data_IF_440409105554
#
_entry.id   IF_440409105554
#
_cell.length_a   1.000
_cell.length_b   1.000
_cell.length_c   1.000
_cell.angle_alpha   90.00
_cell.angle_beta   90.00
_cell.angle_gamma   90.00
#
_symmetry.space_group_name_H-M   'P 1'
#
loop_
_entity.id
_entity.type
_entity.pdbx_description
1 polymer ?
#
# COMPACT_ATOMS: atom_id res chain seq x y z
N UNK A 1 -30.25 -25.96 -17.03
CA UNK A 1 -30.71 -25.37 -15.83
C UNK A 1 -31.97 -24.57 -16.65
N UNK A 2 -32.81 -24.41 -16.63
CA UNK A 2 -34.16 -23.47 -17.41
C UNK A 2 -34.07 -21.49 -16.51
N UNK A 3 -34.33 -21.38 -17.81
CA UNK A 3 -34.77 -19.58 -17.55
C UNK A 3 -35.97 -19.70 -16.75
N UNK A 4 -36.11 -18.66 -15.63
CA UNK A 4 -37.44 -19.10 -15.11
C UNK A 4 -37.81 -17.37 -14.91
N UNK A 5 -36.97 -16.48 -15.26
CA UNK A 5 -37.76 -15.13 -14.96
C UNK A 5 -36.49 -14.24 -15.47
N UNK A 6 -36.92 -12.72 -16.07
CA UNK A 6 -36.10 -11.46 -16.02
C UNK A 6 -36.25 -10.57 -15.31
N UNK A 7 -35.24 -9.76 -14.38
CA UNK A 7 -34.98 -9.26 -12.91
C UNK A 7 -35.14 -7.89 -13.89
N UNK A 8 -35.88 -6.91 -14.49
CA UNK A 8 -36.11 -6.04 -15.02
C UNK A 8 -35.13 -4.86 -14.58
N UNK A 9 -34.93 -4.96 -13.20
CA UNK A 9 -34.30 -3.60 -12.52
C UNK A 9 -33.03 -4.25 -12.82
N UNK A 10 -32.38 -4.65 -12.85
CA UNK A 10 -30.84 -5.29 -13.09
C UNK A 10 -30.17 -5.94 -14.11
N UNK A 11 -31.54 -6.34 -15.39
CA UNK A 11 -31.03 -6.69 -16.56
C UNK A 11 -30.35 -8.07 -16.62
N UNK A 12 -30.90 -8.87 -15.49
CA UNK A 12 -30.12 -10.00 -15.60
C UNK A 12 -31.10 -11.66 -15.65
N UNK A 13 -31.33 -12.34 -16.12
CA UNK A 13 -32.00 -13.35 -15.74
C UNK A 13 -31.70 -14.64 -14.72
N UNK A 14 -32.66 -14.63 -14.23
CA UNK A 14 -32.68 -15.79 -13.12
C UNK A 14 -32.80 -17.29 -13.19
N UNK A 15 -31.72 -17.86 -13.70
CA UNK A 15 -31.11 -19.49 -13.94
C UNK A 15 -31.45 -20.21 -12.83
N UNK A 16 -32.81 -21.18 -12.99
CA UNK A 16 -32.66 -22.54 -12.05
C UNK A 16 -31.81 -23.76 -12.83
N UNK A 17 -30.55 -23.91 -11.88
CA UNK A 17 -29.35 -25.31 -12.23
C UNK A 17 -30.00 -26.68 -11.87
N UNK A 18 -29.83 -28.10 -12.26
CA UNK A 18 -30.72 -28.83 -12.30
C UNK A 18 -30.43 -29.63 -11.27
N UNK A 19 -29.59 -28.98 -10.16
CA UNK A 19 -28.81 -28.93 -8.75
C UNK A 19 -30.10 -28.66 -7.78
N UNK A 20 -30.82 -27.69 -8.19
CA UNK A 20 -31.99 -26.76 -7.42
C UNK A 20 -31.29 -25.65 -7.29
N UNK A 21 -29.96 -24.87 -7.71
CA UNK A 21 -29.40 -23.98 -7.03
C UNK A 21 -30.08 -22.45 -8.54
N UNK A 22 -30.64 -21.77 -7.62
CA UNK A 22 -30.49 -20.31 -8.24
C UNK A 22 -30.01 -19.12 -8.58
N UNK A 23 -29.37 -18.86 -9.69
CA UNK A 23 -28.76 -17.70 -9.34
C UNK A 23 -28.92 -16.73 -10.70
N UNK A 24 -28.50 -15.19 -10.18
CA UNK A 24 -28.53 -14.02 -11.78
C UNK A 24 -27.35 -14.18 -12.84
N UNK A 25 -27.94 -14.61 -14.31
CA UNK A 25 -26.66 -14.22 -14.72
C UNK A 25 -27.12 -13.35 -15.97
N UNK A 26 -26.14 -12.91 -16.15
CA UNK A 26 -26.20 -11.72 -17.47
C UNK A 26 -26.49 -12.13 -19.11
N UNK A 27 -27.07 -11.66 -19.93
CA UNK A 27 -27.45 -12.72 -20.99
C UNK A 27 -25.85 -12.68 -21.82
N UNK A 28 -24.50 -11.72 -21.53
CA UNK A 28 -23.48 -12.35 -21.89
C UNK A 28 -23.21 -14.02 -21.57
N UNK A 29 -23.86 -14.33 -20.40
CA UNK A 29 -23.08 -15.19 -20.28
C UNK A 29 -24.21 -16.84 -20.06
N UNK A 30 -24.60 -16.74 -21.14
CA UNK A 30 -26.25 -17.45 -21.66
C UNK A 30 -25.95 -17.94 -23.00
N UNK A 31 -25.71 -19.29 -23.01
CA UNK A 31 -25.85 -19.31 -24.57
C UNK A 31 -27.14 -20.40 -24.55
N UNK A 32 -27.71 -20.54 -26.07
CA UNK A 32 -29.00 -21.22 -25.87
C UNK A 32 -28.18 -22.29 -26.54
N UNK A 33 -29.45 -23.58 -26.09
CA UNK A 33 -29.08 -24.97 -26.55
C UNK A 33 -30.06 -25.23 -28.03
N UNK A 34 -29.45 -25.62 -28.34
CA UNK A 34 -29.62 -26.41 -30.03
C UNK A 34 -30.33 -26.24 -31.04
N UNK A 35 -29.62 -26.48 -32.43
CA UNK A 35 -30.10 -27.60 -32.98
C UNK A 35 -29.25 -28.05 -34.75
N UNK A 36 -28.82 -29.45 -34.73
CA UNK A 36 -28.40 -30.15 -35.17
C UNK A 36 -27.06 -29.71 -36.30
N UNK A 37 -26.15 -31.04 -36.63
CA UNK A 37 -25.83 -31.81 -37.60
C UNK A 37 -24.84 -31.18 -39.24
N UNK A 38 -23.48 -31.63 -39.26
CA UNK A 38 -23.01 -31.41 -40.28
C UNK A 38 -21.33 -31.72 -40.28
N UNK A 39 -21.06 -32.84 -40.27
CA UNK A 39 -19.74 -33.58 -41.08
C UNK A 39 -18.59 -33.39 -40.16
N UNK A 40 -17.79 -34.66 -39.81
CA UNK A 40 -16.39 -34.43 -39.68
C UNK A 40 -15.77 -34.50 -40.79
N UNK A 41 -13.85 -34.29 -40.51
CA UNK A 41 -13.28 -35.21 -40.38
C UNK A 41 -11.73 -35.26 -39.37
N UNK A 42 -11.21 -36.49 -39.41
CA UNK A 42 -10.34 -36.89 -39.06
C UNK A 42 -8.98 -36.46 -37.86
N UNK A 43 -8.94 -36.89 -37.08
CA UNK A 43 -7.12 -36.80 -36.28
C UNK A 43 -6.40 -35.80 -35.94
N UNK A 44 -6.38 -35.43 -34.60
CA UNK A 44 -4.99 -36.19 -34.01
C UNK A 44 -5.32 -36.49 -32.50
N UNK A 45 -4.53 -37.54 -32.20
CA UNK A 45 -4.51 -37.67 -30.23
C UNK A 45 -3.32 -37.27 -30.45
N UNK A 46 -3.24 -35.86 -29.18
CA UNK A 46 -2.82 -34.77 -29.02
C UNK A 46 -2.87 -34.92 -27.14
N UNK A 47 -2.24 -35.72 -26.17
CA UNK A 47 -2.77 -35.90 -24.59
C UNK A 47 -2.05 -34.53 -24.52
N UNK A 48 -2.85 -33.30 -23.81
CA UNK A 48 -2.67 -32.28 -22.89
C UNK A 48 -2.78 -32.30 -21.79
N UNK A 49 -1.37 -32.03 -20.93
CA UNK A 49 -1.86 -32.01 -19.54
C UNK A 49 -2.71 -30.76 -18.75
N UNK A 50 -3.11 -31.35 -17.41
CA UNK A 50 -3.73 -30.36 -16.75
C UNK A 50 -2.92 -28.92 -16.84
N UNK A 51 -3.83 -28.13 -17.00
CA UNK A 51 -3.64 -26.53 -17.41
C UNK A 51 -3.81 -25.95 -15.42
N UNK A 52 -2.39 -25.51 -14.84
CA UNK A 52 -2.58 -25.12 -13.99
C UNK A 52 -2.90 -23.42 -14.27
N UNK A 53 -3.89 -23.26 -13.53
CA UNK A 53 -3.91 -22.00 -13.82
C UNK A 53 -2.29 -20.66 -13.21
N UNK A 54 -2.66 -19.72 -14.11
CA UNK A 54 -1.56 -19.17 -14.47
C UNK A 54 -1.44 -18.10 -13.28
N UNK A 55 0.09 -18.22 -12.44
CA UNK A 55 0.86 -17.90 -11.86
C UNK A 55 0.67 -16.26 -11.96
N UNK A 56 0.00 -14.95 -10.77
CA UNK A 56 0.70 -13.62 -11.09
C UNK A 56 1.99 -13.31 -11.72
N UNK A 57 1.94 -13.01 -12.80
CA UNK A 57 2.74 -12.41 -13.22
C UNK A 57 3.67 -11.54 -12.30
N UNK A 58 5.14 -11.98 -12.31
CA UNK A 58 5.99 -11.01 -11.47
C UNK A 58 6.04 -9.94 -12.20
N UNK A 59 7.11 -8.80 -11.56
CA UNK A 59 7.25 -7.12 -11.63
C UNK A 59 7.70 -7.48 -13.03
N UNK A 60 7.26 -6.58 -13.81
CA UNK A 60 7.30 -6.48 -15.33
C UNK A 60 7.98 -5.23 -15.56
N UNK A 61 9.08 -5.34 -15.49
CA UNK A 61 10.17 -3.77 -16.03
C UNK A 61 9.92 -3.47 -17.00
N UNK A 62 9.34 -1.95 -16.85
CA UNK A 62 9.12 -0.74 -17.62
C UNK A 62 10.21 0.25 -17.82
N UNK A 63 10.49 0.92 -18.38
CA UNK A 63 11.37 1.84 -18.58
C UNK A 63 11.27 3.17 -17.45
N UNK A 64 12.05 3.37 -16.56
CA UNK A 64 12.31 4.06 -15.66
C UNK A 64 11.78 5.32 -16.26
N UNK A 65 10.52 5.93 -15.08
CA UNK A 65 10.65 7.13 -15.53
C UNK A 65 11.57 8.44 -14.82
N UNK A 66 11.91 9.14 -15.61
CA UNK A 66 12.89 10.18 -14.58
C UNK A 66 11.74 11.34 -14.59
N UNK A 67 11.75 12.15 -13.64
CA UNK A 67 10.76 13.27 -12.73
C UNK A 67 11.94 14.88 -13.64
N UNK A 68 10.93 15.77 -13.65
CA UNK A 68 11.31 16.79 -14.29
C UNK A 68 11.83 17.94 -13.45
N UNK A 69 12.78 18.55 -14.05
CA UNK A 69 13.38 19.16 -12.56
C UNK A 69 12.34 20.62 -12.47
N UNK A 70 11.62 21.03 -10.79
CA UNK A 70 10.60 21.73 -10.68
C UNK A 70 11.39 23.67 -11.72
N UNK A 71 10.15 23.95 -11.91
CA UNK A 71 10.33 25.43 -12.52
C UNK A 71 11.13 26.29 -11.91
N UNK A 72 11.77 27.15 -12.23
CA UNK A 72 12.08 28.35 -11.41
C UNK A 72 11.84 29.71 -11.74
N UNK A 73 10.98 29.83 -12.45
CA UNK A 73 10.05 30.73 -12.48
C UNK A 73 8.28 30.54 -13.07
N UNK A 74 7.28 31.36 -12.73
CA UNK A 74 6.13 31.08 -12.76
C UNK A 74 5.66 30.54 -14.33
N UNK A 75 4.94 29.73 -13.88
CA UNK A 75 4.68 28.90 -15.36
C UNK A 75 3.32 29.82 -15.81
N UNK A 76 3.29 30.33 -16.65
CA UNK A 76 1.83 30.68 -17.48
C UNK A 76 0.38 29.35 -17.49
N UNK A 77 -0.65 30.34 -17.56
CA UNK A 77 -1.70 28.67 -17.53
C UNK A 77 -1.77 27.84 -18.33
N UNK A 78 -1.04 28.66 -19.78
CA UNK A 78 -0.97 26.98 -20.74
C UNK A 78 0.06 26.08 -20.39
N UNK A 79 1.39 26.61 -19.88
CA UNK A 79 2.47 25.69 -19.70
C UNK A 79 2.15 24.75 -17.97
N UNK A 80 1.29 25.66 -17.24
CA UNK A 80 0.83 24.56 -16.81
C UNK A 80 -0.25 23.57 -16.25
N UNK A 81 -0.80 23.48 -17.44
CA UNK A 81 -1.59 22.46 -18.17
C UNK A 81 -0.91 21.19 -18.76
N UNK A 82 0.04 21.71 -19.76
CA UNK A 82 0.99 20.88 -20.25
C UNK A 82 1.41 20.38 -19.17
N UNK A 83 2.54 20.73 -18.29
CA UNK A 83 3.28 20.59 -17.37
C UNK A 83 2.58 19.55 -16.55
N UNK A 84 1.47 19.74 -16.01
CA UNK A 84 0.24 18.97 -15.15
C UNK A 84 -0.03 17.76 -16.06
N UNK A 85 -0.29 17.57 -17.32
CA UNK A 85 -0.73 16.44 -17.97
C UNK A 85 0.36 15.27 -18.01
N UNK A 86 1.60 16.39 -18.33
CA UNK A 86 3.00 15.26 -18.33
C UNK A 86 3.30 14.59 -16.87
N UNK A 87 3.15 15.34 -15.94
CA UNK A 87 3.57 14.93 -14.84
C UNK A 87 3.73 13.85 -14.23
N UNK A 88 4.86 12.87 -14.87
CA UNK A 88 4.67 11.28 -13.84
C UNK A 88 4.43 10.95 -12.46
N UNK A 89 4.14 11.67 -11.46
CA UNK A 89 3.51 11.35 -10.23
C UNK A 89 2.80 13.20 -9.44
N UNK A 90 2.06 12.28 -8.31
CA UNK A 90 1.11 13.75 -7.76
C UNK A 90 2.19 14.35 -7.12
N UNK A 91 3.15 14.54 -7.02
CA UNK A 91 4.51 15.59 -6.34
C UNK A 91 4.69 16.09 -7.54
N UNK A 92 4.68 15.83 -9.06
CA UNK A 92 4.89 16.33 -9.70
C UNK A 92 4.46 17.85 -10.47
N UNK A 93 2.55 16.68 -10.21
CA UNK A 93 1.54 17.51 -11.02
C UNK A 93 1.27 18.76 -9.67
N UNK A 94 1.52 18.79 -8.62
CA UNK A 94 1.63 19.82 -7.92
C UNK A 94 3.01 20.58 -7.70
N UNK A 95 4.17 20.32 -8.39
CA UNK A 95 5.06 20.97 -8.24
C UNK A 95 5.71 20.90 -6.87
N UNK A 96 5.94 19.96 -6.27
CA UNK A 96 6.35 19.64 -4.96
C UNK A 96 7.19 18.56 -5.26
N UNK A 97 8.50 18.94 -4.55
CA UNK A 97 9.66 18.15 -4.28
C UNK A 97 9.19 16.42 -4.06
N UNK A 98 10.17 16.01 -4.17
CA UNK A 98 9.30 14.28 -3.78
C UNK A 98 10.28 13.75 -2.71
N UNK A 99 9.13 13.96 -1.71
CA UNK A 99 9.88 14.06 0.14
C UNK A 99 8.29 14.83 0.77
N UNK A 100 8.24 13.68 2.20
CA UNK A 100 6.61 14.12 2.59
C UNK A 100 6.91 15.07 3.37
N UNK A 101 5.72 15.62 3.43
CA UNK A 101 5.20 17.00 3.55
C UNK A 101 4.40 16.86 5.00
N UNK A 102 4.86 17.31 6.06
CA UNK A 102 4.18 17.06 7.27
C UNK A 102 3.29 18.25 7.55
N UNK A 103 3.00 19.13 6.65
CA UNK A 103 2.89 20.61 6.64
C UNK A 103 1.24 20.17 5.76
N UNK A 104 0.19 19.55 5.94
CA UNK A 104 -0.91 19.42 4.94
C UNK A 104 -1.39 20.85 4.17
N UNK A 105 -0.89 22.16 5.06
CA UNK A 105 -1.24 23.50 4.51
C UNK A 105 -0.64 23.57 3.32
N UNK A 106 0.76 23.33 3.29
CA UNK A 106 1.35 23.57 2.18
C UNK A 106 0.58 23.03 0.93
N UNK A 107 0.39 22.07 0.95
CA UNK A 107 0.01 20.85 -0.38
C UNK A 107 -1.41 21.54 -0.69
N UNK A 108 -2.39 22.20 0.36
CA UNK A 108 -3.34 22.89 -0.06
C UNK A 108 -3.30 24.09 -0.24
N UNK A 109 -2.09 24.71 -0.68
CA UNK A 109 -1.68 26.00 -0.64
C UNK A 109 -1.16 26.11 -2.15
N UNK A 110 -0.63 25.16 -2.66
CA UNK A 110 0.06 25.13 -3.29
C UNK A 110 -0.64 24.41 -4.55
N UNK A 111 -2.12 23.46 -4.55
CA UNK A 111 -3.18 23.15 -5.14
C UNK A 111 -4.43 24.70 -5.56
N UNK A 112 -4.39 25.44 -4.28
CA UNK A 112 -5.00 26.55 -4.77
C UNK A 112 -4.52 27.60 -5.41
N UNK A 113 -2.95 27.65 -5.76
CA UNK A 113 -2.19 27.99 -6.55
C UNK A 113 -2.21 27.52 -8.05
N UNK A 114 -2.59 26.36 -8.05
CA UNK A 114 -2.42 25.76 -9.70
C UNK A 114 -3.83 25.48 -10.08
N UNK A 115 -5.18 25.13 -9.37
CA UNK A 115 -6.20 25.75 -9.65
C UNK A 115 -6.45 26.54 -10.57
N UNK A 116 -6.19 27.67 -9.87
CA UNK A 116 -6.79 29.03 -10.81
C UNK A 116 -6.00 28.99 -11.95
N UNK A 117 -4.77 28.63 -12.40
CA UNK A 117 -3.86 28.30 -13.48
C UNK A 117 -4.45 27.45 -14.68
N UNK A 118 -5.29 26.36 -13.86
CA UNK A 118 -5.40 25.50 -14.79
C UNK A 118 -7.00 25.06 -15.05
N UNK A 119 -7.42 26.27 -14.24
CA UNK A 119 -9.14 26.18 -14.68
C UNK A 119 -9.84 26.19 -16.02
N UNK A 120 -10.62 25.42 -16.16
CA UNK A 120 -11.07 25.26 -17.48
C UNK A 120 -11.75 26.49 -17.81
N UNK A 121 -12.60 27.67 -17.19
CA UNK A 121 -13.02 28.55 -17.49
C UNK A 121 -11.83 29.40 -17.93
N UNK A 122 -11.03 29.61 -17.28
CA UNK A 122 -9.86 31.27 -16.68
C UNK A 122 -8.87 30.65 -17.81
N UNK A 123 -8.92 29.67 -18.05
CA UNK A 123 -7.47 28.77 -19.48
C UNK A 123 -8.35 28.25 -20.52
N UNK A 124 -8.21 28.98 -21.54
CA UNK A 124 -8.31 28.57 -23.19
C UNK A 124 -7.87 27.03 -23.58
N UNK A 125 -6.98 26.32 -22.70
CA UNK A 125 -6.40 25.50 -22.88
C UNK A 125 -7.10 24.04 -23.05
N UNK A 126 -7.46 23.30 -24.42
CA UNK A 126 -8.27 22.15 -24.45
C UNK A 126 -8.10 20.74 -23.42
N UNK A 127 -7.15 21.05 -23.12
CA UNK A 127 -6.58 20.00 -21.74
C UNK A 127 -7.03 20.41 -20.40
N UNK A 128 -7.57 21.64 -20.18
CA UNK A 128 -7.62 21.93 -18.92
C UNK A 128 -8.32 21.50 -18.01
N UNK A 129 -9.54 20.95 -18.10
CA UNK A 129 -10.09 20.14 -17.53
C UNK A 129 -9.56 18.84 -16.87
N UNK A 130 -8.84 18.13 -17.66
CA UNK A 130 -8.14 16.87 -17.63
C UNK A 130 -6.63 17.20 -16.47
N UNK A 131 -6.42 18.43 -17.00
CA UNK A 131 -5.17 18.94 -16.00
C UNK A 131 -5.32 19.18 -14.18
N UNK A 132 -6.96 19.98 -14.47
CA UNK A 132 -7.68 20.40 -13.03
C UNK A 132 -8.09 19.16 -12.13
N UNK A 133 -8.71 18.02 -13.22
CA UNK A 133 -9.03 16.54 -12.43
C UNK A 133 -7.67 15.80 -11.50
N UNK A 134 -6.21 16.00 -12.27
CA UNK A 134 -5.37 15.76 -12.17
C UNK A 134 -4.79 16.36 -10.90
N UNK A 135 -4.55 17.62 -10.86
CA UNK A 135 -3.96 18.22 -9.96
C UNK A 135 -5.19 18.27 -8.63
N UNK A 136 -6.47 18.05 -8.49
CA UNK A 136 -7.32 17.64 -7.74
C UNK A 136 -6.86 16.45 -7.14
N UNK A 137 -6.85 15.01 -7.56
CA UNK A 137 -6.37 13.89 -7.14
C UNK A 137 -4.88 13.74 -6.59
N UNK A 138 -4.40 14.18 -6.89
CA UNK A 138 -3.27 14.60 -6.26
C UNK A 138 -3.28 15.39 -5.16
N UNK A 139 -4.02 16.71 -5.07
CA UNK A 139 -3.52 17.21 -3.39
C UNK A 139 -4.84 16.17 -2.68
N UNK A 140 -5.64 15.62 -3.05
CA UNK A 140 -6.33 14.81 -2.02
C UNK A 140 -5.82 13.61 -1.75
N UNK A 141 -4.88 12.94 -2.30
CA UNK A 141 -3.62 11.78 -2.23
C UNK A 141 -2.67 12.17 -1.32
N UNK A 142 -2.20 13.54 -1.75
CA UNK A 142 -1.06 14.23 -0.92
C UNK A 142 -1.21 14.32 0.37
N UNK A 143 -2.27 15.24 1.02
CA UNK A 143 -2.91 15.60 2.11
C UNK A 143 -3.18 14.38 2.91
N UNK A 144 -3.80 13.30 2.69
CA UNK A 144 -3.37 12.03 3.64
C UNK A 144 -1.74 11.63 3.82
N UNK A 145 -1.91 11.70 5.34
CA UNK A 145 -0.38 11.05 5.69
C UNK A 145 -0.18 9.52 4.75
N UNK A 146 -0.87 9.08 5.49
CA UNK A 146 -1.16 7.34 4.88
C UNK A 146 -0.61 7.40 3.38
N UNK A 147 -1.47 7.83 2.49
CA UNK A 147 -1.35 8.04 0.94
C UNK A 147 -0.48 8.80 0.26
N UNK A 148 0.09 9.55 0.87
CA UNK A 148 1.17 10.33 0.66
C UNK A 148 2.54 9.71 0.46
N UNK A 149 2.15 8.59 1.74
CA UNK A 149 3.45 7.86 1.68
C UNK A 149 3.44 6.47 0.62
N UNK A 150 2.18 6.11 0.44
CA UNK A 150 1.90 5.47 -0.79
C UNK A 150 2.26 5.82 -2.00
N UNK A 151 2.04 7.06 -2.16
CA UNK A 151 2.53 7.62 -3.67
C UNK A 151 3.99 8.32 -3.42
N UNK A 152 4.75 8.36 -2.66
CA UNK A 152 6.16 8.69 -2.35
C UNK A 152 6.69 7.28 -2.89
N UNK A 153 6.50 6.20 -2.29
CA UNK A 153 7.00 4.77 -2.58
C UNK A 153 6.83 4.38 -4.39
N UNK A 154 5.72 4.49 -4.56
CA UNK A 154 5.26 4.59 -6.00
C UNK A 154 6.11 5.05 -6.68
N UNK A 155 6.30 6.57 -6.20
CA UNK A 155 7.10 7.64 -7.50
C UNK A 155 8.36 6.84 -7.16
N UNK A 156 9.19 6.55 -6.42
CA UNK A 156 10.25 5.95 -6.26
C UNK A 156 10.76 5.01 -7.03
N UNK A 157 9.26 3.77 -6.64
CA UNK A 157 9.70 2.84 -7.84
C UNK A 157 9.19 2.65 -9.34
N UNK A 158 9.21 3.55 -9.49
CA UNK A 158 8.82 4.02 -11.05
C UNK A 158 10.01 4.90 -11.75
N UNK A 159 10.83 5.48 -10.71
CA UNK A 159 11.87 5.82 -11.05
C UNK A 159 12.92 5.07 -10.87
N UNK A 160 12.96 3.87 -10.88
CA UNK A 160 13.80 2.41 -10.66
C UNK A 160 13.43 1.28 -11.58
N UNK A 161 11.99 2.10 -12.56
CA UNK A 161 11.37 0.66 -13.40
C UNK A 161 10.67 -0.28 -12.18
N UNK A 162 10.89 -0.08 -11.16
CA UNK A 162 9.52 -1.53 -10.44
C UNK A 162 8.53 -0.94 -10.50
N UNK A 163 7.47 -1.80 -10.79
CA UNK A 163 5.94 -1.86 -11.01
C UNK A 163 5.29 -2.82 -10.52
N UNK A 164 4.78 -2.16 -9.51
CA UNK A 164 3.82 -3.35 -8.59
C UNK A 164 2.24 -3.13 -8.63
N UNK A 165 1.86 -2.77 -9.93
CA UNK A 165 0.81 -2.82 -10.22
C UNK A 165 -0.69 -3.05 -9.63
N UNK A 166 -0.71 -2.30 -8.61
CA UNK A 166 -1.18 -1.46 -7.74
C UNK A 166 -2.40 -0.64 -8.47
N UNK A 167 -3.73 -1.25 -8.52
CA UNK A 167 -4.48 -0.47 -9.55
C UNK A 167 -5.58 0.78 -8.11
N UNK A 168 -5.42 1.58 -8.63
CA UNK A 168 -5.68 2.69 -7.46
C UNK A 168 -7.13 2.66 -7.51
N UNK A 169 -8.22 1.78 -8.85
CA UNK A 169 -9.76 1.75 -8.68
C UNK A 169 -10.04 3.27 -9.24
N UNK A 170 -11.36 3.46 -9.59
CA UNK A 170 -12.03 4.11 -10.00
C UNK A 170 -12.25 5.42 -9.20
N UNK A 171 -11.61 6.64 -9.50
CA UNK A 171 -11.81 7.42 -8.01
C UNK A 171 -13.13 8.44 -8.86
N UNK A 172 -13.31 8.70 -7.70
CA UNK A 172 -15.23 9.36 -7.80
C UNK A 172 -15.13 10.88 -8.47
N UNK A 173 -13.68 11.44 -8.73
CA UNK A 173 -13.31 13.07 -9.20
C UNK A 173 -13.08 12.68 -10.46
N UNK A 174 -12.85 11.48 -11.32
CA UNK A 174 -12.88 11.42 -12.18
C UNK A 174 -13.54 12.00 -13.38
N UNK A 175 -15.08 11.54 -12.90
CA UNK A 175 -16.07 11.45 -13.16
C UNK A 175 -17.13 12.88 -12.59
N UNK A 176 -16.82 13.54 -11.39
CA UNK A 176 -17.01 14.90 -11.36
C UNK A 176 -16.51 16.17 -12.25
N UNK A 177 -17.90 16.65 -12.20
CA UNK A 177 -17.24 18.33 -12.47
C UNK A 177 -16.50 19.24 -11.68
N UNK A 178 -16.16 20.19 -12.25
CA UNK A 178 -14.93 20.90 -11.54
C UNK A 178 -15.57 22.19 -10.89
N UNK A 179 -17.22 22.25 -10.40
CA UNK A 179 -17.88 22.78 -9.29
C UNK A 179 -17.67 22.07 -8.46
N UNK A 180 -18.46 20.57 -8.13
CA UNK A 180 -18.54 19.43 -7.45
C UNK A 180 -17.01 19.16 -7.11
N UNK A 181 -15.87 19.45 -7.36
CA UNK A 181 -14.35 19.42 -6.78
C UNK A 181 -14.04 20.35 -5.87
N UNK A 182 -14.66 21.45 -6.46
CA UNK A 182 -14.57 22.63 -5.67
C UNK A 182 -15.22 22.70 -4.43
N UNK A 183 -16.41 22.56 -4.65
CA UNK A 183 -17.07 22.04 -3.40
C UNK A 183 -16.85 21.28 -2.07
N UNK A 184 -16.32 20.41 -2.78
CA UNK A 184 -15.48 19.27 -2.44
C UNK A 184 -14.11 19.59 -1.20
N UNK A 185 -13.35 20.52 -2.21
CA UNK A 185 -12.28 21.24 -1.40
C UNK A 185 -12.76 22.20 -0.34
N UNK A 186 -13.45 22.93 -0.88
CA UNK A 186 -13.98 23.79 -0.02
C UNK A 186 -14.77 23.42 1.57
N UNK A 187 -15.76 22.12 1.37
CA UNK A 187 -16.21 21.28 2.63
C UNK A 187 -14.88 20.38 3.54
N UNK A 188 -14.19 20.20 2.38
CA UNK A 188 -12.68 19.91 3.48
C UNK A 188 -11.84 20.51 3.50
N UNK A 189 -11.55 22.11 3.43
CA UNK A 189 -11.01 23.01 4.00
C UNK A 189 -12.02 23.28 5.70
N UNK A 190 -12.97 23.63 4.98
CA UNK A 190 -13.64 24.07 6.50
C UNK A 190 -13.99 22.72 7.80
N UNK A 191 -13.84 21.56 7.68
CA UNK A 191 -13.70 20.66 7.94
C UNK A 191 -12.28 20.35 8.67
N UNK A 192 -11.53 20.34 8.18
CA UNK A 192 -9.44 20.54 8.74
C UNK A 192 -9.99 21.82 9.94
N UNK A 193 -10.45 23.19 9.60
CA UNK A 193 -10.53 24.25 10.04
C UNK A 193 -11.32 24.18 11.63
N UNK A 194 -12.42 23.54 11.17
CA UNK A 194 -13.41 23.39 12.46
C UNK A 194 -12.20 21.86 12.99
N UNK A 195 -12.00 21.22 13.00
CA UNK A 195 -11.21 20.12 13.41
C UNK A 195 -10.27 20.88 14.37
N UNK A 196 -9.87 22.16 14.02
CA UNK A 196 -8.88 23.26 14.58
C UNK A 196 -7.84 21.97 15.23
N UNK A 197 -6.78 22.19 14.60
CA UNK A 197 -4.93 22.32 15.11
C UNK A 197 -5.22 21.89 16.45
N UNK A 198 -5.28 20.30 16.55
CA UNK A 198 -5.14 19.67 17.81
C UNK A 198 -5.75 18.52 18.19
N UNK A 199 -4.84 17.33 17.99
CA UNK A 199 -5.12 15.94 18.69
C UNK A 199 -5.49 14.79 17.12
N UNK A 200 -4.55 14.57 16.76
CA UNK A 200 -4.54 13.45 16.30
C UNK A 200 -3.25 12.73 15.42
N UNK A 201 -2.34 13.94 15.16
CA UNK A 201 -0.80 14.06 14.70
C UNK A 201 0.45 14.33 16.46
N UNK A 202 -0.29 14.93 17.13
CA UNK A 202 1.04 15.71 17.98
C UNK A 202 0.95 14.67 18.91
N UNK A 203 0.49 13.32 19.10
CA UNK A 203 0.05 12.30 19.84
C UNK A 203 1.37 10.94 19.17
N UNK A 204 1.18 11.25 17.86
CA UNK A 204 2.53 10.31 17.21
C UNK A 204 3.45 10.45 16.65
N UNK A 205 3.72 12.13 16.54
CA UNK A 205 4.45 12.55 15.61
C UNK A 205 5.28 14.41 16.07
N UNK A 206 5.41 14.83 17.18
CA UNK A 206 5.68 15.99 17.62
C UNK A 206 6.64 16.28 18.75
N UNK A 207 7.86 16.03 18.53
CA UNK A 207 8.86 15.52 19.45
C UNK A 207 9.15 16.70 20.25
N UNK A 208 8.97 16.15 21.91
CA UNK A 208 10.34 16.87 23.12
C UNK A 208 10.75 15.27 23.14
N UNK A 209 11.87 15.03 23.10
CA UNK A 209 13.06 14.29 23.83
C UNK A 209 12.61 13.46 24.64
N UNK A 210 12.12 12.38 24.17
CA UNK A 210 11.55 11.45 25.32
C UNK A 210 10.71 10.27 24.37
N UNK A 211 10.74 9.93 23.44
CA UNK A 211 10.00 8.89 23.02
C UNK A 211 10.18 7.87 24.07
N UNK A 212 8.76 7.57 24.32
CA UNK A 212 8.90 6.13 25.62
C UNK A 212 9.03 4.90 24.75
N UNK A 213 10.52 4.69 24.56
CA UNK A 213 10.53 3.26 23.78
C UNK A 213 9.32 1.99 24.10
N UNK A 214 8.40 2.32 25.78
CA UNK A 214 7.45 1.45 25.81
C UNK A 214 6.33 1.57 24.84
N UNK A 215 6.27 2.35 23.93
CA UNK A 215 5.00 2.73 23.65
C UNK A 215 5.15 2.55 22.19
N UNK A 216 6.65 2.24 21.24
CA UNK A 216 6.40 1.96 20.13
C UNK A 216 6.09 0.87 19.47
N UNK A 217 4.92 0.82 19.79
CA UNK A 217 4.32 -1.00 19.01
C UNK A 217 3.85 -0.66 18.31
N UNK A 218 3.50 -2.09 17.20
CA UNK A 218 2.54 -2.13 16.10
C UNK A 218 1.78 -2.96 16.51
N UNK A 219 0.19 -3.03 16.73
CA UNK A 219 -0.58 -4.26 16.56
C UNK A 219 -0.28 -5.35 15.46
N UNK A 220 -0.70 -6.69 15.64
CA UNK A 220 -0.78 -6.87 14.11
C UNK A 220 -1.88 -6.57 13.07
N UNK A 221 -3.10 -6.22 13.55
CA UNK A 221 -3.81 -5.72 12.47
C UNK A 221 -3.07 -4.25 11.67
N UNK A 222 -2.59 -3.34 12.73
CA UNK A 222 -1.84 -2.15 11.57
C UNK A 222 -0.64 -2.62 10.79
N UNK A 223 0.07 -3.75 11.75
CA UNK A 223 1.32 -4.21 10.63
C UNK A 223 0.72 -4.68 9.42
N UNK A 224 -0.35 -5.62 8.94
CA UNK A 224 -1.13 -6.46 8.26
C UNK A 224 -1.50 -5.22 7.20
N UNK A 225 -1.92 -3.70 7.67
CA UNK A 225 -2.73 -3.27 6.84
C UNK A 225 -1.52 -2.41 5.95
N UNK A 226 -0.05 -2.37 6.75
CA UNK A 226 1.22 -1.81 6.40
C UNK A 226 1.57 -2.69 5.55
N UNK A 227 1.29 -3.83 5.50
CA UNK A 227 2.19 -5.22 4.76
C UNK A 227 1.52 -4.66 3.50
N UNK A 228 0.30 -4.94 3.25
CA UNK A 228 -1.24 -4.73 2.06
C UNK A 228 -0.73 -3.79 1.43
N UNK A 229 -0.79 -2.68 2.07
CA UNK A 229 0.01 -1.09 1.03
C UNK A 229 1.54 -1.12 0.90
N UNK A 230 2.14 -2.21 1.06
CA UNK A 230 3.82 -2.05 0.68
C UNK A 230 4.13 -0.83 1.34
N UNK A 231 3.86 -0.41 2.74
CA UNK A 231 4.41 0.70 3.76
C UNK A 231 5.42 0.00 4.87
N UNK A 232 5.83 -1.47 5.28
CA UNK A 232 6.52 -1.43 6.24
C UNK A 232 7.55 -2.36 5.09
N UNK A 233 8.73 -2.74 6.36
CA UNK A 233 9.57 -3.22 6.59
C UNK A 233 9.39 -4.12 7.57
N UNK A 234 9.33 -5.79 7.55
CA UNK A 234 9.40 -6.78 8.31
C UNK A 234 10.80 -7.10 8.53
N UNK A 235 11.43 -6.59 9.75
CA UNK A 235 12.59 -7.38 10.44
C UNK A 235 12.31 -8.46 11.43
N UNK A 236 13.00 -9.63 11.24
CA UNK A 236 13.26 -10.83 12.22
C UNK A 236 14.59 -10.77 13.21
N UNK A 237 14.28 -10.45 14.09
CA UNK A 237 15.76 -10.35 15.09
C UNK A 237 15.61 -12.01 15.67
N UNK A 238 15.33 -13.36 14.77
CA UNK A 238 15.47 -14.53 15.26
C UNK A 238 16.67 -14.66 14.65
N UNK A 239 17.39 -15.80 14.91
CA UNK A 239 18.47 -16.54 14.05
C UNK A 239 17.94 -17.11 12.91
N UNK A 240 19.09 -17.15 11.93
CA UNK A 240 18.27 -17.52 10.52
C UNK A 240 18.02 -18.65 10.21
N UNK A 241 18.37 -19.88 10.84
CA UNK A 241 18.06 -20.95 11.14
C UNK A 241 15.78 -21.07 11.23
N UNK A 242 15.65 -20.19 12.12
CA UNK A 242 14.15 -20.00 12.80
C UNK A 242 13.36 -19.25 11.36
N UNK A 243 14.36 -18.21 11.10
CA UNK A 243 13.10 -17.58 9.89
C UNK A 243 13.49 -18.57 8.60
N UNK A 244 14.42 -19.37 8.34
CA UNK A 244 14.41 -20.03 7.40
C UNK A 244 13.33 -21.40 7.06
N UNK A 245 12.71 -21.82 8.38
CA UNK A 245 11.59 -22.67 8.70
C UNK A 245 10.32 -21.48 8.97
N UNK A 246 10.09 -20.15 9.13
CA UNK A 246 8.93 -19.60 8.57
C UNK A 246 9.04 -18.23 9.47
N UNK A 247 8.36 -17.35 8.92
CA UNK A 247 8.66 -15.19 8.83
C UNK A 247 7.72 -14.93 8.78
N UNK A 248 7.41 -13.73 8.95
CA UNK A 248 5.84 -12.48 7.74
C UNK A 248 6.47 -12.43 6.76
N UNK A 249 5.77 -12.52 5.89
CA UNK A 249 5.52 -12.28 3.95
C UNK A 249 6.58 -11.25 3.96
N UNK A 250 7.55 -11.51 3.13
CA UNK A 250 8.34 -10.77 2.63
C UNK A 250 9.55 -9.82 3.80
N UNK A 251 9.29 -10.70 5.35
CA UNK A 251 9.94 -10.38 6.11
C UNK A 251 12.11 -10.28 5.76
N UNK A 252 12.68 -9.45 6.59
CA UNK A 252 14.13 -9.57 5.94
C UNK A 252 14.85 -10.31 7.61
N UNK A 253 15.40 -11.16 7.30
CA UNK A 253 16.09 -11.46 8.22
C UNK A 253 17.59 -10.54 9.23
N UNK A 254 17.25 -10.15 10.57
CA UNK A 254 18.54 -9.51 11.11
C UNK A 254 18.54 -10.01 12.57
N UNK A 255 19.54 -10.96 12.81
CA UNK A 255 19.54 -11.39 13.95
C UNK A 255 20.68 -10.07 14.84
N UNK A 256 20.32 -10.12 16.32
CA UNK A 256 20.86 -9.18 16.96
C UNK A 256 20.56 -9.75 18.33
N UNK A 257 20.65 -10.77 18.36
CA UNK A 257 21.35 -11.45 19.71
C UNK A 257 22.86 -11.74 20.35
N UNK A 258 23.95 -11.52 19.34
CA UNK A 258 25.00 -10.66 19.63
C UNK A 258 25.59 -9.45 19.90
N UNK A 259 26.27 -9.13 20.66
CA UNK A 259 26.86 -7.80 20.23
C UNK A 259 27.48 -7.61 19.17
N UNK A 260 28.38 -8.67 18.39
CA UNK A 260 29.32 -8.59 17.00
C UNK A 260 27.70 -8.46 16.04
N UNK A 261 26.95 -9.13 16.18
CA UNK A 261 25.59 -8.68 15.06
C UNK A 261 25.28 -7.37 15.23
N UNK A 262 24.84 -6.61 16.59
CA UNK A 262 24.56 -4.98 16.74
C UNK A 262 25.24 -4.00 16.77
N UNK A 263 26.42 -4.31 16.27
CA UNK A 263 28.06 -3.51 15.90
C UNK A 263 27.93 -3.29 14.34
N UNK A 264 27.68 -4.39 13.73
CA UNK A 264 28.29 -4.75 12.33
C UNK A 264 26.51 -4.49 11.51
N UNK A 265 25.41 -4.15 12.73
CA UNK A 265 24.35 -4.15 11.53
C UNK A 265 24.07 -3.51 10.38
N UNK A 266 25.25 -2.36 10.66
CA UNK A 266 24.61 -1.44 9.10
C UNK A 266 25.58 -1.69 8.01
N UNK A 267 26.37 -2.81 8.09
CA UNK A 267 26.66 -3.24 7.10
C UNK A 267 25.72 -4.84 6.18
N UNK A 268 25.05 -4.95 7.06
CA UNK A 268 23.71 -5.91 6.16
C UNK A 268 22.79 -5.28 5.51
N UNK A 269 22.29 -5.98 4.83
CA UNK A 269 21.33 -5.55 3.73
C UNK A 269 20.44 -5.27 4.02
N UNK A 270 19.77 -5.57 5.59
CA UNK A 270 18.55 -5.41 5.93
C UNK A 270 18.29 -3.73 6.63
N UNK A 271 19.87 -3.19 6.62
CA UNK A 271 19.81 -2.32 7.41
C UNK A 271 19.53 -1.40 6.14
N UNK A 272 20.92 -1.60 4.71
CA UNK A 272 20.60 -0.59 3.41
C UNK A 272 19.18 -0.42 3.08
N UNK A 273 18.27 -1.43 3.23
CA UNK A 273 17.04 -1.31 3.01
C UNK A 273 16.29 -0.36 3.87
N UNK A 274 16.43 -0.09 4.99
CA UNK A 274 15.90 0.59 6.13
C UNK A 274 16.09 2.38 6.10
N UNK A 275 17.43 2.20 5.00
CA UNK A 275 17.69 3.78 5.36
C UNK A 275 17.41 4.15 3.40
N UNK A 276 17.41 3.18 2.59
CA UNK A 276 17.35 3.19 1.29
C UNK A 276 15.16 3.62 1.17
N UNK A 277 15.00 3.12 1.82
CA UNK A 277 13.28 3.57 2.29
C UNK A 277 12.75 4.33 3.52
N UNK A 278 13.00 5.69 3.78
CA UNK A 278 12.90 6.36 4.94
C UNK A 278 10.97 6.40 5.30
N UNK A 279 10.32 5.94 3.76
CA UNK A 279 8.79 6.43 3.75
C UNK A 279 8.20 5.24 4.61
N UNK A 280 9.31 3.84 4.61
CA UNK A 280 8.35 2.75 5.10
C UNK A 280 8.73 2.44 6.70
N UNK A 281 7.36 2.44 7.62
CA UNK A 281 7.48 1.78 8.79
C UNK A 281 8.55 0.74 9.14
N UNK A 282 9.71 0.71 9.63
CA UNK A 282 10.54 -0.40 10.30
C UNK A 282 9.29 -1.36 11.50
N UNK A 283 9.32 -2.55 11.20
CA UNK A 283 8.37 -3.68 11.89
C UNK A 283 9.61 -4.83 12.62
N UNK A 284 10.30 -4.72 14.08
CA UNK A 284 10.81 -5.27 14.23
C UNK A 284 10.44 -6.25 14.91
N UNK A 285 10.22 -7.91 14.99
CA UNK A 285 9.72 -8.67 15.56
C UNK A 285 10.24 -10.16 15.93
N UNK A 286 10.34 -10.55 17.31
CA UNK A 286 10.73 -12.05 17.36
C UNK A 286 9.33 -13.34 17.50
N UNK A 287 9.77 -14.49 18.31
CA UNK A 287 8.68 -15.12 18.33
C UNK A 287 7.53 -14.58 19.05
N UNK A 288 7.41 -14.35 20.32
CA UNK A 288 6.32 -13.60 21.01
C UNK A 288 6.50 -12.25 21.40
N UNK A 289 7.35 -11.05 20.60
CA UNK A 289 7.44 -10.05 20.97
C UNK A 289 7.06 -9.63 22.04
N UNK A 290 7.76 -10.22 23.22
CA UNK A 290 7.54 -9.56 24.86
C UNK A 290 8.95 -8.02 25.47
N UNK A 291 8.74 -7.91 26.39
CA UNK A 291 9.71 -6.67 27.01
C UNK A 291 10.96 -7.42 26.98
N UNK A 292 11.11 -8.20 27.08
CA UNK A 292 12.80 -9.02 26.81
C UNK A 292 13.25 -10.07 25.98
N UNK A 293 12.39 -9.65 24.75
CA UNK A 293 12.64 -10.57 23.25
C UNK A 293 13.67 -9.86 22.51
N UNK A 294 13.90 -10.55 22.13
CA UNK A 294 15.48 -9.90 21.07
C UNK A 294 15.15 -9.05 19.95
N UNK A 295 13.80 -8.97 20.07
CA UNK A 295 13.07 -7.22 19.17
C UNK A 295 13.35 -6.46 19.99
N UNK A 296 13.77 -6.27 21.44
CA UNK A 296 14.21 -4.74 21.86
C UNK A 296 15.56 -4.36 21.69
N UNK A 297 16.49 -5.21 21.42
CA UNK A 297 17.86 -5.16 21.52
C UNK A 297 17.81 -4.53 19.73
N UNK A 298 17.12 -5.24 18.74
CA UNK A 298 17.65 -4.59 17.35
C UNK A 298 16.72 -3.17 17.49
N UNK A 299 15.82 -3.52 17.82
CA UNK A 299 14.71 -1.85 17.65
C UNK A 299 15.26 -0.97 18.01
N UNK A 300 16.32 -0.81 19.32
CA UNK A 300 16.99 0.15 20.08
C UNK A 300 18.48 0.07 19.71
N UNK A 301 18.83 -0.70 19.10
CA UNK A 301 20.12 -0.07 17.86
C UNK A 301 19.77 0.49 16.55
N UNK A 302 18.52 0.30 16.06
CA UNK A 302 18.04 0.87 14.92
C UNK A 302 17.83 2.25 15.08
N UNK A 303 17.10 2.56 16.61
CA UNK A 303 16.63 3.93 16.84
C UNK A 303 18.16 4.63 17.29
N UNK A 304 18.97 4.11 17.28
CA UNK A 304 20.34 4.92 17.89
C UNK A 304 21.34 5.60 16.82
N UNK A 305 20.66 5.32 15.52
CA UNK A 305 21.22 5.21 14.37
C UNK A 305 20.45 7.12 13.45
N UNK A 306 21.81 7.55 13.35
CA UNK A 306 21.28 9.50 13.09
C UNK A 306 20.43 9.06 11.49
N UNK A 307 20.60 7.85 11.08
CA UNK A 307 20.05 8.12 9.84
C UNK A 307 18.69 7.26 9.40
N UNK A 308 17.84 6.90 10.94
CA UNK A 308 16.95 5.81 11.49
C UNK A 308 16.07 6.98 12.08
N UNK A 309 14.98 7.81 12.00
CA UNK A 309 13.79 8.32 12.72
C UNK A 309 13.39 6.97 13.67
N UNK A 310 13.80 7.66 15.18
CA UNK A 310 13.04 6.63 16.38
C UNK A 310 11.96 6.27 15.98
N UNK A 311 10.86 6.66 15.91
CA UNK A 311 9.41 7.13 16.18
C UNK A 311 8.65 5.66 14.61
N UNK A 312 9.98 6.19 13.66
CA UNK A 312 9.31 4.98 11.98
C UNK A 312 9.54 3.20 12.75
N UNK A 313 10.40 2.88 13.96
CA UNK A 313 10.92 1.79 14.45
C UNK A 313 9.92 1.29 15.38
N UNK A 314 8.88 0.26 15.06
CA UNK A 314 7.83 -0.23 16.01
C UNK A 314 8.12 -1.59 16.16
N UNK A 315 7.69 -2.42 17.30
CA UNK A 315 7.87 -3.68 17.52
C UNK A 315 6.29 -4.21 17.52
N UNK A 316 6.83 -5.80 16.43
CA UNK A 316 5.37 -6.11 16.64
C UNK A 316 5.22 -6.53 17.84
N UNK A 317 3.69 -6.44 18.56
CA UNK A 317 3.25 -6.92 19.84
C UNK A 317 2.44 -8.38 19.38
N UNK A 318 2.91 -9.39 20.48
CA UNK A 318 2.65 -10.96 20.29
C UNK A 318 3.67 -11.30 19.49
N UNK A 319 4.44 -10.65 18.30
CA UNK A 319 5.09 -11.17 17.89
C UNK A 319 4.85 -12.11 16.15
N UNK A 320 5.53 -12.81 15.58
CA UNK A 320 5.49 -13.88 14.75
C UNK A 320 3.95 -15.04 15.88
N UNK A 321 4.01 -15.17 16.50
CA UNK A 321 3.38 -16.25 17.13
C UNK A 321 1.98 -15.36 17.17
N UNK A 322 1.37 -14.56 17.51
CA UNK A 322 0.33 -13.82 17.63
C UNK A 322 -0.14 -13.39 16.13
N UNK A 323 1.07 -13.14 15.26
CA UNK A 323 0.67 -13.09 13.57
C UNK A 323 0.31 -14.09 12.91
N UNK A 324 1.06 -15.42 13.27
CA UNK A 324 0.35 -16.85 12.31
C UNK A 324 -0.83 -16.95 13.41
N UNK A 325 -1.42 -16.70 14.74
CA UNK A 325 -2.67 -16.98 15.52
C UNK A 325 -4.15 -16.12 14.28
N UNK A 326 -3.61 -14.79 14.11
CA UNK A 326 -4.35 -13.84 13.32
C UNK A 326 -4.97 -14.28 11.92
N UNK A 327 -3.78 -15.68 11.38
CA UNK A 327 -4.15 -15.88 10.18
C UNK A 327 -3.20 -14.97 8.92
N UNK A 328 -2.86 -14.37 9.47
CA UNK A 328 -1.92 -13.26 8.57
C UNK A 328 -0.80 -14.00 7.14
N UNK A 329 -0.17 -13.18 6.48
CA UNK A 329 0.72 -13.45 5.53
C UNK A 329 1.58 -13.88 6.12
N UNK A 330 2.21 -15.20 6.41
CA UNK A 330 3.47 -16.05 6.25
C UNK A 330 4.03 -16.66 5.41
N UNK A 331 5.31 -16.55 5.29
CA UNK A 331 6.02 -18.08 4.74
C UNK A 331 6.82 -18.92 5.12
N UNK A 332 6.57 -19.98 4.87
CA UNK A 332 7.06 -20.96 5.65
C UNK A 332 5.73 -21.73 6.60
N UNK A 333 5.70 -22.54 7.99
CA UNK A 333 5.41 -22.81 8.72
C UNK A 333 4.13 -21.93 9.17
N UNK A 334 3.07 -21.85 9.25
CA UNK A 334 2.20 -21.22 9.66
C UNK A 334 1.40 -21.34 11.10
N UNK A 335 2.21 -22.83 11.94
CA UNK A 335 2.13 -23.04 13.22
C UNK A 335 2.90 -21.75 14.01
N UNK A 336 2.46 -21.83 15.20
CA UNK A 336 3.16 -21.00 16.38
C UNK A 336 4.63 -21.90 16.65
N UNK A 337 5.39 -20.76 16.06
CA UNK A 337 7.16 -21.75 16.93
C UNK A 337 7.43 -21.23 17.73
N UNK A 338 8.11 -22.00 18.87
CA UNK A 338 9.52 -21.27 19.52
C UNK A 338 10.74 -22.21 19.78
N UNK A 339 12.06 -21.13 18.95
CA UNK A 339 13.36 -22.21 18.95
C UNK A 339 13.50 -23.36 17.88
N UNK A 340 12.69 -22.99 16.86
CA UNK A 340 12.62 -23.83 15.62
C UNK A 340 12.10 -25.09 16.47
N UNK A 341 10.77 -25.73 17.18
CA UNK A 341 9.70 -26.36 18.03
C UNK A 341 8.18 -25.59 17.54
N UNK A 342 7.29 -26.69 17.44
CA UNK A 342 5.78 -26.29 17.13
C UNK A 342 5.70 -25.98 19.06
N UNK A 343 5.17 -24.91 19.06
CA UNK A 343 4.61 -24.62 20.17
C UNK A 343 3.13 -25.70 20.55
N UNK A 344 3.25 -26.57 21.16
CA UNK A 344 2.02 -27.68 21.61
C UNK A 344 0.79 -26.42 22.48
N UNK A 345 -0.30 -27.11 22.22
CA UNK A 345 -2.00 -26.53 22.49
C UNK A 345 -1.54 -26.03 23.76
N UNK A 346 -0.86 -26.62 24.83
CA UNK A 346 -0.54 -26.64 26.52
C UNK A 346 0.14 -25.30 27.15
N UNK A 347 0.14 -24.25 25.53
CA UNK A 347 0.59 -22.95 25.99
C UNK A 347 -0.23 -22.12 25.79
N UNK A 348 -1.31 -22.09 25.44
CA UNK A 348 -2.24 -21.17 24.83
C UNK A 348 -3.13 -20.38 25.78
N UNK A 349 -2.30 -20.69 27.40
CA UNK A 349 -3.54 -20.14 28.38
C UNK A 349 -2.42 -18.90 28.98
N UNK A 350 -1.33 -18.36 29.04
CA UNK A 350 -0.40 -17.40 29.50
C UNK A 350 -0.32 -16.28 28.23
N UNK A 351 -0.93 -15.31 28.53
CA UNK A 351 -0.76 -13.87 28.12
C UNK A 351 -2.24 -12.87 27.81
N UNK A 352 -3.38 -13.12 29.02
CA UNK A 352 -3.85 -11.78 30.28
C UNK A 352 -3.62 -11.50 31.27
N UNK A 353 -2.35 -10.89 31.57
CA UNK A 353 -2.09 -10.54 33.05
C UNK A 353 -1.45 -9.49 33.21
#
# INVERSE_FOLDING_TARGET
GGLTDLDGAKGRWQVRFKDGTSRLLKAENLEPCGAAAGEAPARARGASAAEVPPKKAGPRARPAVQRRPLPSAPLSPEEAVEWVNTACDEFEALLLPLQLEEDPTKIRKQYRQLSLLVHPDKNPHSEADSAFKKIFGAMQMLTDPMEQRVALRRARQRATGVDTGIDDGAQWWQQATVDEMEKAFRDMEEKYEKMGFFDIDKHMISGSTGVNEDQLWATPEMAKDLLEKDLAIFLDSRNTTDFDVSHVRGAHSLPGHTMEQLATIELTSAFRLVVDNPEQTVIVYSDNGSQLSRCVHVARSLRMRSQVLTQRVLRLSGGLNLWKRNGFPVDGDTRALFAGQVLGASMMRLGTG
#
